data_IF_563470023308
#
_entry.id   IF_563470023308
#
_cell.length_a   1.000
_cell.length_b   1.000
_cell.length_c   1.000
_cell.angle_alpha   90.00
_cell.angle_beta   90.00
_cell.angle_gamma   90.00
#
_symmetry.space_group_name_H-M   'P 1'
#
loop_
_entity.id
_entity.type
_entity.pdbx_description
1 polymer ?
#
# COMPACT_ATOMS: atom_id res chain seq x y z
N UNK A 1 53.79 -26.90 -39.16
CA UNK A 1 53.23 -25.75 -38.76
C UNK A 1 51.64 -25.48 -38.77
N UNK A 2 50.91 -25.59 -37.89
CA UNK A 2 49.88 -25.08 -37.03
C UNK A 2 49.45 -24.23 -37.78
N UNK A 3 48.45 -24.05 -38.35
CA UNK A 3 47.87 -23.46 -39.83
C UNK A 3 47.16 -21.78 -38.78
N UNK A 4 47.69 -20.50 -38.89
CA UNK A 4 46.91 -19.56 -38.26
C UNK A 4 45.24 -19.60 -37.89
N UNK A 5 44.95 -20.69 -38.72
CA UNK A 5 43.31 -20.91 -38.73
C UNK A 5 43.01 -21.99 -37.53
N UNK A 6 43.74 -22.89 -37.56
CA UNK A 6 43.47 -24.01 -36.24
C UNK A 6 44.03 -23.11 -34.57
N UNK A 7 44.63 -22.18 -34.86
CA UNK A 7 44.81 -20.88 -33.30
C UNK A 7 44.28 -20.18 -33.39
N UNK A 8 43.50 -19.65 -34.32
CA UNK A 8 42.50 -18.38 -34.25
C UNK A 8 41.05 -19.35 -33.66
N UNK A 9 40.97 -20.38 -34.16
CA UNK A 9 39.84 -21.43 -33.43
C UNK A 9 39.84 -21.54 -32.23
N UNK A 10 40.71 -22.31 -31.46
CA UNK A 10 41.16 -22.50 -30.24
C UNK A 10 41.02 -21.13 -29.42
N UNK A 11 41.78 -19.94 -29.47
CA UNK A 11 41.30 -19.13 -29.14
C UNK A 11 39.74 -18.83 -28.36
N UNK A 12 39.22 -18.29 -29.55
CA UNK A 12 37.70 -18.19 -29.73
C UNK A 12 37.09 -19.37 -29.05
N UNK A 13 37.49 -20.83 -28.87
CA UNK A 13 36.95 -21.83 -27.91
C UNK A 13 37.37 -21.59 -26.51
N UNK A 14 38.39 -21.02 -26.38
CA UNK A 14 38.90 -20.70 -24.82
C UNK A 14 38.15 -19.14 -24.21
N UNK A 15 37.72 -18.21 -25.17
CA UNK A 15 37.09 -17.14 -24.76
C UNK A 15 35.45 -17.40 -24.59
N UNK A 16 34.88 -18.33 -25.26
CA UNK A 16 33.56 -19.54 -25.12
C UNK A 16 33.62 -19.85 -23.83
N UNK A 17 34.57 -20.42 -23.55
CA UNK A 17 34.71 -21.55 -22.34
C UNK A 17 34.96 -20.61 -20.67
N UNK A 18 35.70 -19.54 -21.02
CA UNK A 18 35.96 -18.45 -20.46
C UNK A 18 34.41 -17.80 -19.76
N UNK A 19 33.87 -17.80 -20.97
CA UNK A 19 32.39 -16.82 -21.30
C UNK A 19 31.36 -17.70 -20.29
N UNK A 20 31.34 -18.78 -20.53
CA UNK A 20 30.33 -20.27 -20.03
C UNK A 20 30.77 -19.91 -17.97
N UNK A 21 32.16 -20.04 -17.82
CA UNK A 21 32.64 -19.59 -16.55
C UNK A 21 31.99 -18.24 -15.94
N UNK A 22 32.31 -17.17 -16.64
CA UNK A 22 31.47 -16.12 -16.04
C UNK A 22 30.49 -15.94 -16.11
N UNK A 23 29.59 -16.11 -17.18
CA UNK A 23 28.00 -16.53 -16.93
C UNK A 23 27.60 -17.44 -15.97
N UNK A 24 28.04 -18.15 -15.85
CA UNK A 24 28.05 -19.61 -14.23
C UNK A 24 27.96 -18.65 -13.32
N UNK A 25 29.60 -18.31 -13.29
CA UNK A 25 29.34 -17.48 -11.99
C UNK A 25 28.80 -16.26 -11.45
N UNK A 26 28.23 -15.77 -12.35
CA UNK A 26 27.30 -14.33 -12.87
C UNK A 26 26.22 -15.29 -11.89
N UNK A 27 25.32 -15.93 -12.75
CA UNK A 27 24.74 -16.50 -12.32
C UNK A 27 23.97 -16.98 -10.73
N UNK A 28 25.33 -17.25 -10.11
CA UNK A 28 25.01 -17.95 -8.75
C UNK A 28 25.40 -15.90 -8.22
N UNK A 29 25.62 -14.85 -8.45
CA UNK A 29 25.78 -14.45 -7.48
C UNK A 29 24.60 -13.67 -7.21
N UNK A 30 24.45 -12.90 -5.61
CA UNK A 30 23.13 -13.15 -4.65
C UNK A 30 23.32 -11.04 -4.52
N UNK A 31 24.35 -10.59 -4.47
CA UNK A 31 24.63 -9.07 -4.27
C UNK A 31 25.61 -8.37 -5.17
N UNK A 32 25.51 -7.05 -5.48
CA UNK A 32 26.22 -6.39 -6.78
C UNK A 32 27.50 -6.62 -6.42
N UNK A 33 28.13 -6.08 -4.69
CA UNK A 33 29.21 -6.59 -4.98
C UNK A 33 30.32 -8.21 -5.37
N UNK A 34 29.05 -9.13 -5.06
CA UNK A 34 29.42 -10.24 -5.47
C UNK A 34 29.81 -10.33 -7.18
N UNK A 35 28.81 -9.84 -7.77
CA UNK A 35 28.78 -9.31 -9.49
C UNK A 35 29.98 -8.62 -10.04
N UNK A 36 30.21 -7.82 -8.61
CA UNK A 36 31.76 -7.18 -9.38
C UNK A 36 32.86 -7.37 -9.17
N UNK A 37 33.05 -8.55 -8.32
CA UNK A 37 34.39 -9.04 -7.76
C UNK A 37 34.68 -10.60 -8.86
N UNK A 38 32.89 -10.87 -9.41
CA UNK A 38 33.19 -12.11 -10.73
C UNK A 38 33.39 -11.38 -11.98
N UNK A 39 33.02 -10.18 -12.09
CA UNK A 39 33.34 -9.15 -13.14
C UNK A 39 35.23 -8.76 -13.07
N UNK A 40 35.20 -8.70 -12.38
CA UNK A 40 36.77 -7.84 -12.25
C UNK A 40 37.56 -9.14 -12.40
N UNK A 41 37.54 -10.71 -12.14
CA UNK A 41 38.37 -11.24 -12.33
C UNK A 41 38.37 -11.90 -13.62
N UNK A 42 37.10 -12.25 -14.46
CA UNK A 42 36.48 -12.48 -15.62
C UNK A 42 36.93 -11.63 -16.96
N UNK A 43 36.03 -10.21 -16.61
CA UNK A 43 36.48 -9.46 -18.00
C UNK A 43 37.82 -9.36 -18.78
N UNK A 44 38.80 -9.24 -17.81
CA UNK A 44 40.15 -9.08 -18.43
C UNK A 44 40.40 -10.24 -19.58
N UNK A 45 39.81 -11.41 -19.57
CA UNK A 45 40.00 -12.62 -19.75
C UNK A 45 39.35 -12.70 -21.30
N UNK A 46 38.10 -11.82 -21.33
CA UNK A 46 37.23 -11.95 -22.17
C UNK A 46 36.82 -10.45 -23.35
N UNK A 47 37.71 -9.47 -22.96
CA UNK A 47 37.53 -8.35 -23.66
C UNK A 47 39.23 -7.51 -23.20
N UNK A 48 39.30 -7.01 -24.27
CA UNK A 48 40.47 -6.03 -24.24
C UNK A 48 40.33 -4.67 -23.64
N UNK A 49 40.60 -4.06 -23.09
CA UNK A 49 39.46 -2.52 -22.49
C UNK A 49 40.63 -2.37 -21.12
N UNK A 50 41.23 -0.60 -21.25
CA UNK A 50 41.32 -0.21 -20.03
C UNK A 50 39.81 0.29 -19.14
N UNK A 51 39.21 0.33 -19.71
CA UNK A 51 37.75 0.63 -19.02
C UNK A 51 36.73 0.11 -19.08
N UNK A 52 35.70 -0.47 -18.36
CA UNK A 52 34.24 -1.15 -18.97
C UNK A 52 33.37 -0.75 -18.02
N UNK A 53 32.42 0.27 -18.81
CA UNK A 53 30.83 0.74 -18.14
C UNK A 53 29.66 -0.48 -18.63
N UNK A 54 29.03 -0.28 -17.60
CA UNK A 54 27.66 -0.74 -18.13
C UNK A 54 26.33 0.57 -17.81
N UNK A 55 25.33 1.00 -18.22
CA UNK A 55 24.94 1.97 -17.52
C UNK A 55 23.11 1.03 -17.89
N UNK A 56 22.67 0.81 -16.94
CA UNK A 56 21.17 -0.22 -17.09
C UNK A 56 20.15 0.79 -16.38
N UNK A 57 18.87 1.49 -16.95
CA UNK A 57 18.28 1.94 -16.51
C UNK A 57 16.71 1.23 -15.52
N UNK A 58 16.74 1.43 -14.49
CA UNK A 58 15.67 1.16 -13.45
C UNK A 58 14.87 2.07 -13.20
N UNK A 59 13.40 2.54 -13.59
CA UNK A 59 12.66 2.93 -13.32
C UNK A 59 13.40 4.05 -13.39
N UNK A 60 13.64 4.97 -13.56
CA UNK A 60 14.32 6.17 -13.89
C UNK A 60 15.55 6.67 -12.91
N UNK A 61 15.80 5.78 -12.90
CA UNK A 61 17.44 5.88 -11.91
C UNK A 61 18.32 4.38 -12.82
N UNK A 62 19.43 5.21 -13.15
CA UNK A 62 20.80 4.09 -13.97
C UNK A 62 21.43 3.47 -12.63
N UNK A 63 21.59 2.10 -12.79
CA UNK A 63 22.84 1.52 -12.66
C UNK A 63 23.85 1.39 -12.81
N UNK A 64 24.97 2.10 -12.36
CA UNK A 64 25.86 1.86 -13.43
C UNK A 64 27.18 0.84 -12.80
N UNK A 65 27.59 0.22 -13.90
CA UNK A 65 28.53 -0.46 -13.36
C UNK A 65 29.99 0.12 -13.89
N UNK A 66 31.38 0.42 -13.32
CA UNK A 66 32.17 0.76 -13.38
C UNK A 66 33.26 -0.20 -13.65
N UNK A 67 34.15 -0.79 -14.47
CA UNK A 67 35.22 -1.15 -14.33
C UNK A 67 36.70 -0.92 -14.87
N UNK A 68 38.25 -0.49 -13.77
CA UNK A 68 39.46 0.22 -14.47
C UNK A 68 39.77 -1.45 -13.47
N UNK A 69 40.77 -1.72 -14.71
CA UNK A 69 41.85 -2.84 -14.35
C UNK A 69 41.25 -3.83 -13.13
N UNK A 70 41.45 -3.64 -12.45
CA UNK A 70 41.37 -4.98 -11.01
C UNK A 70 40.56 -4.29 -9.87
N UNK A 71 39.32 -3.27 -10.45
CA UNK A 71 38.78 -2.19 -9.04
C UNK A 71 37.40 -2.32 -10.35
N UNK A 72 36.23 -2.31 -9.26
CA UNK A 72 34.68 -2.26 -10.05
C UNK A 72 34.13 -1.74 -9.46
N UNK A 73 33.17 -0.91 -9.87
CA UNK A 73 32.36 0.12 -8.77
C UNK A 73 30.87 -0.14 -9.28
N UNK A 74 29.82 0.01 -8.31
CA UNK A 74 28.64 0.38 -8.38
C UNK A 74 28.35 1.70 -8.05
N UNK A 75 27.31 2.09 -9.01
CA UNK A 75 26.95 3.55 -8.41
C UNK A 75 25.21 3.56 -8.72
N UNK A 76 24.62 3.79 -8.19
CA UNK A 76 22.95 4.49 -8.33
C UNK A 76 23.00 6.12 -8.90
N UNK A 77 22.94 6.52 -10.19
CA UNK A 77 22.59 7.74 -10.25
C UNK A 77 21.19 8.72 -11.34
N UNK A 78 20.87 9.67 -11.49
CA UNK A 78 19.61 9.71 -12.27
C UNK A 78 20.21 10.02 -13.91
N UNK A 79 19.11 10.15 -14.48
CA UNK A 79 19.46 10.10 -15.88
C UNK A 79 20.24 11.60 -16.07
N UNK A 80 20.16 12.74 -15.38
CA UNK A 80 21.01 13.68 -15.66
C UNK A 80 22.42 13.73 -15.48
N UNK A 81 22.80 12.90 -14.72
CA UNK A 81 24.36 12.83 -14.39
C UNK A 81 24.98 11.62 -15.52
N UNK A 82 24.33 11.03 -16.45
CA UNK A 82 24.82 10.25 -17.35
C UNK A 82 25.71 11.30 -17.83
N UNK A 83 27.07 10.23 -18.83
CA UNK A 83 27.81 10.57 -19.55
C UNK A 83 27.25 11.59 -21.20
N UNK A 84 27.45 12.45 -21.45
CA UNK A 84 26.87 13.10 -22.65
C UNK A 84 26.90 12.22 -23.85
N UNK A 85 28.16 11.52 -23.90
CA UNK A 85 27.78 10.36 -25.04
C UNK A 85 26.53 9.62 -24.81
N UNK A 86 26.30 9.25 -23.76
CA UNK A 86 25.42 7.93 -22.90
C UNK A 86 23.97 8.73 -23.73
N UNK A 87 24.18 9.71 -22.91
CA UNK A 87 22.58 10.74 -23.74
C UNK A 87 22.43 10.54 -25.22
N UNK A 88 23.02 11.04 -25.72
CA UNK A 88 22.96 11.29 -26.98
C UNK A 88 22.86 9.68 -27.83
N UNK A 89 23.53 8.38 -27.30
CA UNK A 89 23.18 7.22 -28.08
C UNK A 89 21.97 6.84 -27.45
N UNK A 90 21.70 6.86 -26.02
CA UNK A 90 19.98 6.54 -25.74
C UNK A 90 18.98 7.22 -26.26
N UNK A 91 19.19 8.31 -26.62
CA UNK A 91 18.47 9.55 -27.98
C UNK A 91 18.02 8.51 -29.53
N UNK A 92 19.71 8.60 -29.54
CA UNK A 92 19.30 8.02 -31.13
C UNK A 92 20.20 6.88 -31.71
N UNK A 93 20.05 6.11 -30.93
CA UNK A 93 20.43 4.92 -31.14
C UNK A 93 21.66 4.31 -32.04
N UNK A 94 22.41 5.29 -32.22
CA UNK A 94 23.27 5.19 -33.36
C UNK A 94 24.79 5.05 -31.83
N UNK A 95 25.81 4.01 -32.46
CA UNK A 95 26.87 3.81 -31.46
C UNK A 95 27.93 4.55 -32.08
N UNK A 96 28.43 5.07 -31.05
CA UNK A 96 29.78 6.08 -31.16
C UNK A 96 31.03 5.29 -30.74
N UNK A 97 31.69 6.22 -31.69
CA UNK A 97 33.90 5.69 -31.53
C UNK A 97 34.11 7.16 -31.28
N UNK A 98 34.88 7.62 -30.24
CA UNK A 98 35.66 9.00 -29.94
C UNK A 98 36.75 8.64 -29.51
N UNK A 99 37.53 9.51 -30.13
CA UNK A 99 39.21 10.20 -29.69
C UNK A 99 38.91 10.56 -27.80
N UNK A 100 38.22 11.32 -28.27
CA UNK A 100 37.60 12.20 -26.96
C UNK A 100 37.46 11.05 -25.50
N UNK A 101 38.01 11.25 -24.53
CA UNK A 101 37.93 10.42 -23.37
C UNK A 101 37.36 11.69 -22.58
N UNK A 102 35.88 11.49 -22.00
CA UNK A 102 35.40 12.34 -20.75
C UNK A 102 36.02 12.32 -19.76
N UNK A 103 36.18 13.88 -18.81
CA UNK A 103 37.07 13.86 -18.09
C UNK A 103 36.49 13.10 -16.98
N UNK A 104 35.31 12.76 -16.26
CA UNK A 104 35.14 11.53 -15.38
C UNK A 104 35.51 10.66 -15.71
N UNK A 105 35.70 10.33 -16.86
CA UNK A 105 36.23 8.90 -17.04
C UNK A 105 37.44 8.79 -17.21
N UNK A 106 38.40 9.87 -17.33
CA UNK A 106 39.84 9.92 -17.28
C UNK A 106 40.42 10.43 -16.21
N UNK A 107 39.49 10.65 -14.95
CA UNK A 107 39.90 10.66 -13.72
C UNK A 107 39.94 9.26 -13.18
N UNK A 108 39.26 8.29 -13.21
CA UNK A 108 39.78 7.06 -13.47
C UNK A 108 40.58 5.96 -13.78
N UNK A 109 41.24 6.50 -14.89
CA UNK A 109 42.63 6.01 -15.61
C UNK A 109 43.59 6.92 -15.73
N UNK A 110 44.48 6.34 -15.69
CA UNK A 110 45.74 6.76 -16.06
C UNK A 110 45.94 7.49 -17.76
N UNK A 111 45.18 8.51 -17.85
CA UNK A 111 44.93 8.97 -19.24
C UNK A 111 46.66 9.36 -20.03
N UNK A 112 47.07 9.97 -19.45
CA UNK A 112 49.07 9.77 -19.65
C UNK A 112 49.42 8.50 -20.19
N UNK A 113 49.48 7.21 -19.97
CA UNK A 113 50.05 5.90 -20.24
C UNK A 113 49.35 5.28 -21.22
N UNK A 114 48.08 6.00 -22.10
CA UNK A 114 47.08 5.56 -23.27
C UNK A 114 47.97 5.60 -24.29
N UNK A 115 47.99 4.57 -25.70
CA UNK A 115 48.64 5.49 -27.01
C UNK A 115 47.25 4.92 -27.73
N UNK A 116 46.96 6.22 -28.18
CA UNK A 116 45.92 6.42 -29.49
C UNK A 116 45.14 5.95 -28.82
N UNK A 117 44.04 6.85 -27.81
CA UNK A 117 42.80 5.98 -26.78
C UNK A 117 41.43 6.26 -27.90
N UNK A 118 40.77 5.06 -27.72
CA UNK A 118 39.58 5.12 -28.74
C UNK A 118 38.42 4.62 -27.26
N UNK A 119 37.20 5.72 -27.69
CA UNK A 119 36.15 5.34 -26.39
C UNK A 119 35.19 4.91 -27.84
N UNK A 120 34.69 3.28 -27.14
CA UNK A 120 33.19 3.12 -27.76
C UNK A 120 32.52 2.79 -26.89
N UNK A 121 31.03 2.89 -27.56
CA UNK A 121 30.13 3.11 -26.96
C UNK A 121 28.51 2.61 -27.85
N UNK A 122 27.97 1.61 -27.21
CA UNK A 122 26.45 1.19 -27.85
C UNK A 122 25.33 1.33 -26.78
N UNK A 123 24.29 1.01 -27.63
CA UNK A 123 23.41 1.03 -26.51
C UNK A 123 22.45 0.09 -27.07
N UNK A 124 21.98 -0.51 -26.63
CA UNK A 124 21.03 -1.60 -26.30
C UNK A 124 19.84 -1.74 -25.87
N UNK A 125 18.53 -2.02 -26.29
CA UNK A 125 17.64 -2.21 -25.73
C UNK A 125 16.76 -3.66 -25.92
N UNK A 126 16.73 -4.19 -24.92
CA UNK A 126 15.66 -4.96 -24.82
C UNK A 126 14.77 -6.01 -23.65
N UNK A 127 13.48 -6.19 -24.33
CA UNK A 127 12.15 -5.74 -23.52
C UNK A 127 11.76 -4.31 -23.59
N UNK A 128 11.60 -3.94 -22.00
CA UNK A 128 11.40 -2.16 -21.58
C UNK A 128 12.92 -1.75 -20.83
N UNK A 129 13.74 -2.52 -21.15
CA UNK A 129 15.04 -2.11 -20.50
C UNK A 129 16.05 -1.45 -21.35
N UNK A 130 16.45 0.07 -21.51
CA UNK A 130 17.34 0.35 -22.38
C UNK A 130 18.36 0.59 -21.62
N UNK A 131 19.76 0.10 -21.79
CA UNK A 131 21.15 -0.17 -21.40
C UNK A 131 22.12 0.45 -22.40
N UNK A 132 23.27 1.08 -22.45
CA UNK A 132 23.98 1.58 -22.70
C UNK A 132 25.49 0.78 -22.14
N UNK A 133 26.60 0.72 -23.22
CA UNK A 133 28.19 0.36 -22.61
C UNK A 133 29.08 1.02 -23.66
N UNK A 134 29.88 1.05 -22.86
CA UNK A 134 31.16 1.75 -22.75
C UNK A 134 32.34 1.15 -22.58
N UNK A 135 33.41 1.60 -23.45
CA UNK A 135 34.39 0.91 -23.53
C UNK A 135 35.89 1.54 -23.67
N UNK A 136 37.27 1.70 -23.65
CA UNK A 136 37.90 2.70 -23.75
C UNK A 136 38.66 1.74 -24.18
N UNK A 137 39.62 1.64 -25.16
CA UNK A 137 40.64 0.51 -25.78
C UNK A 137 42.17 1.63 -26.24
N UNK A 138 42.93 1.11 -26.59
CA UNK A 138 43.88 1.74 -27.07
C UNK A 138 45.14 0.56 -28.10
N UNK A 139 46.21 1.06 -28.34
CA UNK A 139 46.87 0.60 -29.25
C UNK A 139 47.46 -1.04 -28.48
N UNK A 140 47.94 -1.11 -27.59
CA UNK A 140 48.48 -1.94 -26.41
C UNK A 140 47.13 -2.70 -25.98
N UNK A 141 45.81 -2.21 -25.73
CA UNK A 141 44.74 -3.26 -25.60
C UNK A 141 43.78 -2.84 -26.94
N UNK A 142 44.25 -3.29 -27.95
CA UNK A 142 42.79 -3.26 -29.01
C UNK A 142 41.55 -3.98 -28.83
N UNK A 143 40.69 -3.51 -29.42
CA UNK A 143 39.23 -3.73 -29.47
C UNK A 143 38.68 -3.71 -30.56
N UNK A 144 38.28 -4.62 -31.52
CA UNK A 144 37.88 -4.75 -32.53
C UNK A 144 36.62 -5.23 -32.57
N UNK A 145 36.14 -4.86 -34.10
CA UNK A 145 34.81 -5.63 -34.66
C UNK A 145 34.32 -6.77 -33.97
N UNK A 146 35.55 -7.83 -34.16
CA UNK A 146 35.21 -9.00 -34.06
C UNK A 146 34.80 -9.43 -32.46
N UNK A 147 35.24 -8.44 -31.66
CA UNK A 147 34.72 -8.53 -30.06
C UNK A 147 33.22 -8.50 -29.61
N UNK A 148 32.82 -7.59 -30.65
CA UNK A 148 31.47 -6.86 -30.41
C UNK A 148 30.65 -8.39 -29.96
N UNK A 149 30.12 -9.04 -30.50
CA UNK A 149 29.70 -10.53 -30.34
C UNK A 149 29.79 -11.07 -28.47
N UNK A 150 31.44 -10.35 -28.26
CA UNK A 150 31.49 -11.58 -27.15
C UNK A 150 30.80 -10.29 -26.13
N UNK A 151 31.22 -8.58 -26.48
CA UNK A 151 30.50 -7.94 -25.86
C UNK A 151 29.19 -7.60 -25.31
N UNK A 152 28.25 -8.22 -26.59
CA UNK A 152 26.86 -8.46 -26.68
C UNK A 152 26.69 -9.17 -25.90
N UNK A 153 27.18 -10.28 -25.83
CA UNK A 153 26.68 -11.89 -24.97
C UNK A 153 27.54 -11.13 -22.90
N UNK A 154 28.28 -10.52 -22.75
CA UNK A 154 28.61 -9.96 -21.38
C UNK A 154 27.84 -8.99 -21.38
N UNK A 155 27.20 -8.09 -22.16
CA UNK A 155 26.32 -6.99 -21.55
C UNK A 155 24.97 -7.91 -21.67
N UNK A 156 24.49 -8.53 -22.40
CA UNK A 156 22.92 -9.24 -22.35
C UNK A 156 23.14 -10.19 -20.70
N UNK A 157 24.47 -10.97 -20.26
CA UNK A 157 24.22 -11.29 -19.28
C UNK A 157 24.56 -10.57 -17.74
N UNK A 158 25.35 -9.29 -17.75
CA UNK A 158 24.80 -8.32 -17.11
C UNK A 158 23.31 -7.61 -16.81
N UNK A 159 22.78 -7.53 -17.70
CA UNK A 159 21.51 -6.72 -18.32
C UNK A 159 20.33 -7.74 -17.69
N UNK A 160 20.43 -9.41 -17.55
CA UNK A 160 19.95 -10.24 -17.09
C UNK A 160 19.97 -10.55 -15.63
N UNK A 161 21.27 -10.48 -15.03
CA UNK A 161 21.47 -10.57 -13.87
C UNK A 161 20.89 -9.28 -12.97
N UNK A 162 21.07 -7.90 -13.63
CA UNK A 162 20.82 -6.43 -13.05
C UNK A 162 19.36 -6.64 -12.92
N UNK A 163 18.39 -7.08 -13.78
CA UNK A 163 17.42 -7.19 -13.64
C UNK A 163 16.73 -8.12 -11.81
N UNK A 164 17.50 -9.39 -12.33
CA UNK A 164 16.92 -10.37 -11.68
C UNK A 164 17.51 -10.02 -9.99
N UNK A 165 18.41 -9.66 -9.84
CA UNK A 165 18.60 -8.99 -8.43
C UNK A 165 17.54 -7.52 -7.92
N UNK A 166 17.51 -6.86 -9.22
CA UNK A 166 16.73 -5.76 -8.85
C UNK A 166 14.42 -6.44 -7.95
N UNK A 167 14.59 -6.95 -9.55
CA UNK A 167 13.17 -7.28 -9.36
C UNK A 167 12.68 -8.34 -8.19
N UNK A 168 13.96 -9.08 -7.42
CA UNK A 168 13.96 -9.65 -5.81
C UNK A 168 14.02 -8.32 -5.04
N UNK A 169 14.89 -7.27 -5.08
CA UNK A 169 14.56 -6.76 -3.78
C UNK A 169 13.25 -5.74 -3.79
N UNK A 170 12.64 -5.32 -4.96
CA UNK A 170 11.35 -4.84 -4.59
C UNK A 170 10.49 -6.08 -4.50
N UNK A 171 10.22 -7.26 -4.79
CA UNK A 171 9.77 -8.44 -4.60
C UNK A 171 9.23 -8.47 -2.94
N UNK A 172 10.73 -8.11 -2.44
CA UNK A 172 11.13 -8.61 -0.90
C UNK A 172 10.32 -7.03 0.04
N UNK A 173 10.38 -6.11 -0.42
CA UNK A 173 9.72 -4.62 -0.73
C UNK A 173 8.36 -4.86 -0.07
N UNK A 174 8.10 -5.21 -1.49
CA UNK A 174 6.50 -5.00 -1.46
C UNK A 174 5.91 -6.59 -0.48
N UNK A 175 6.35 -7.42 -0.34
CA UNK A 175 5.73 -8.40 0.55
C UNK A 175 5.87 -7.95 1.80
N UNK A 176 6.96 -7.39 1.95
CA UNK A 176 7.07 -6.59 3.77
C UNK A 176 5.88 -5.79 4.00
N UNK A 177 5.38 -4.44 3.23
CA UNK A 177 4.27 -3.57 2.98
C UNK A 177 2.66 -4.15 2.89
N UNK A 178 3.21 -5.41 2.38
CA UNK A 178 2.07 -6.25 2.26
C UNK A 178 1.91 -6.93 3.74
N UNK A 179 2.81 -7.78 4.35
CA UNK A 179 2.29 -8.05 5.45
C UNK A 179 2.38 -7.15 6.77
N UNK A 180 2.52 -5.54 6.51
CA UNK A 180 2.23 -4.39 7.76
C UNK A 180 1.03 -4.16 7.12
N UNK A 181 0.36 -4.56 6.13
CA UNK A 181 -1.11 -4.00 5.93
C UNK A 181 -1.90 -5.11 6.11
N UNK A 182 -1.57 -6.31 6.19
CA UNK A 182 -2.56 -7.48 6.93
C UNK A 182 -2.36 -7.32 8.42
N UNK A 183 -1.64 -7.07 9.04
CA UNK A 183 -1.40 -6.69 10.50
C UNK A 183 -2.30 -6.09 10.81
N UNK A 184 -1.87 -4.03 10.01
CA UNK A 184 -3.04 -3.03 10.57
C UNK A 184 -4.47 -3.29 10.24
N UNK A 185 -5.30 -4.24 9.07
CA UNK A 185 -6.32 -4.88 8.65
C UNK A 185 -6.66 -5.78 9.68
N UNK A 186 -5.88 -6.97 10.49
CA UNK A 186 -6.48 -7.70 11.67
C UNK A 186 -6.68 -7.24 12.67
N UNK A 187 -6.28 -6.02 13.06
CA UNK A 187 -5.78 -4.59 14.33
C UNK A 187 -7.32 -3.91 14.21
N UNK A 188 -7.53 -3.63 12.94
CA UNK A 188 -8.81 -2.72 12.99
C UNK A 188 -10.13 -4.00 12.75
N UNK A 189 -10.12 -5.25 12.03
CA UNK A 189 -11.10 -5.91 12.01
C UNK A 189 -11.56 -5.88 13.90
N UNK A 190 -10.07 -6.42 14.52
CA UNK A 190 -10.72 -6.75 16.31
C UNK A 190 -11.44 -5.37 16.97
N UNK A 191 -10.80 -4.45 16.54
CA UNK A 191 -11.56 -3.39 16.81
C UNK A 191 -12.98 -3.13 16.82
N UNK A 192 -12.93 -3.13 15.23
CA UNK A 192 -14.91 -3.05 14.63
C UNK A 192 -15.48 -4.04 15.26
N UNK A 193 -14.92 -5.69 15.51
CA UNK A 193 -15.34 -6.55 16.33
C UNK A 193 -15.69 -5.90 18.02
N UNK A 194 -14.79 -5.91 18.78
CA UNK A 194 -15.04 -4.87 19.75
C UNK A 194 -16.40 -4.36 20.13
N UNK A 195 -16.53 -2.88 18.86
CA UNK A 195 -17.79 -2.01 18.90
C UNK A 195 -18.90 -2.24 18.66
N UNK A 196 -18.65 -3.65 17.95
CA UNK A 196 -19.98 -4.11 17.58
C UNK A 196 -20.89 -4.56 18.74
N UNK A 197 -20.06 -5.82 19.07
CA UNK A 197 -20.54 -6.49 20.55
C UNK A 197 -20.90 -5.35 21.76
N UNK A 198 -19.87 -4.42 21.58
CA UNK A 198 -20.55 -3.31 22.72
C UNK A 198 -22.06 -2.69 22.41
N UNK A 199 -22.01 -2.45 21.06
CA UNK A 199 -22.81 -1.90 20.74
C UNK A 199 -24.11 -2.47 20.66
N UNK A 200 -24.07 -4.25 20.19
CA UNK A 200 -25.16 -4.94 20.91
C UNK A 200 -25.63 -5.06 22.46
N UNK A 201 -24.64 -4.71 23.24
CA UNK A 201 -25.18 -5.05 24.36
C UNK A 201 -25.44 -3.67 24.73
N UNK A 202 -25.22 -2.86 24.87
CA UNK A 202 -26.07 -1.26 24.77
C UNK A 202 -27.26 -1.21 23.95
N UNK A 203 -27.76 -1.75 23.25
CA UNK A 203 -28.58 -2.19 22.35
C UNK A 203 -29.72 -2.79 23.23
N UNK A 204 -29.46 -3.85 23.59
CA UNK A 204 -30.24 -4.99 24.69
C UNK A 204 -30.55 -3.83 25.50
N UNK A 205 -29.74 -3.13 26.26
CA UNK A 205 -30.02 -2.88 27.46
C UNK A 205 -31.23 -1.75 27.73
N UNK A 206 -30.65 -0.80 25.92
CA UNK A 206 -31.71 0.09 26.35
C UNK A 206 -33.31 0.22 25.72
N UNK A 207 -32.94 -1.32 24.75
CA UNK A 207 -34.30 -1.88 24.45
C UNK A 207 -35.03 -2.24 25.73
N UNK A 208 -34.49 -3.47 26.72
CA UNK A 208 -34.83 -3.90 27.88
C UNK A 208 -35.78 -3.04 28.77
N UNK A 209 -35.20 -1.43 29.14
CA UNK A 209 -35.60 -0.28 29.44
C UNK A 209 -36.55 0.50 28.93
N UNK A 210 -36.76 0.37 27.41
CA UNK A 210 -37.56 0.82 26.39
C UNK A 210 -38.93 0.06 26.61
N UNK A 211 -38.54 -1.05 27.16
CA UNK A 211 -39.91 -2.10 27.09
C UNK A 211 -40.78 -1.73 28.67
N UNK A 212 -39.70 -1.56 29.44
CA UNK A 212 -40.33 -1.94 31.28
C UNK A 212 -41.10 -0.35 31.27
N UNK A 213 -40.45 0.95 30.26
CA UNK A 213 -40.98 1.65 30.42
C UNK A 213 -42.42 1.73 29.45
N UNK A 214 -42.42 1.38 28.14
CA UNK A 214 -43.91 0.90 27.44
C UNK A 214 -44.90 0.35 28.10
N UNK A 215 -44.51 -1.07 29.13
CA UNK A 215 -45.40 -1.47 29.83
C UNK A 215 -46.11 -0.87 30.89
N UNK A 216 -45.33 0.24 31.40
CA UNK A 216 -46.17 1.32 32.44
C UNK A 216 -47.09 2.19 32.09
N UNK A 217 -46.62 2.87 30.78
CA UNK A 217 -47.35 3.85 29.87
C UNK A 217 -48.54 2.44 29.96
N UNK A 218 -48.61 1.72 29.15
CA UNK A 218 -49.96 0.89 29.12
C UNK A 218 -50.58 0.64 30.29
N UNK A 219 -49.81 0.12 31.46
CA UNK A 219 -50.86 0.18 32.39
C UNK A 219 -51.29 1.08 33.18
N UNK A 220 -50.56 2.83 33.32
CA UNK A 220 -50.97 4.15 33.32
C UNK A 220 -52.13 4.23 32.44
N UNK A 221 -51.97 4.07 30.99
CA UNK A 221 -53.04 4.32 30.10
C UNK A 221 -54.29 3.38 30.33
N UNK A 222 -54.32 2.35 30.57
CA UNK A 222 -55.27 1.19 31.20
C UNK A 222 -56.08 1.80 32.47
N UNK A 223 -55.78 2.39 32.98
CA UNK A 223 -56.20 2.66 34.37
C UNK A 223 -56.74 4.36 34.22
N UNK A 224 -56.47 4.92 33.26
CA UNK A 224 -57.03 6.29 32.85
C UNK A 224 -58.28 6.01 31.95
N UNK A 225 -58.44 5.25 31.27
CA UNK A 225 -59.33 4.65 30.37
C UNK A 225 -60.50 4.37 30.99
N UNK A 226 -60.45 3.23 32.13
CA UNK A 226 -61.30 2.84 32.60
C UNK A 226 -61.83 3.33 33.50
N UNK A 227 -61.04 4.19 34.63
CA UNK A 227 -61.87 4.72 35.91
C UNK A 227 -61.74 5.85 36.01
N UNK A 228 -61.11 7.05 34.85
CA UNK A 228 -61.68 8.46 34.92
C UNK A 228 -63.26 8.40 34.06
N UNK A 229 -63.41 7.18 33.26
CA UNK A 229 -64.27 7.39 32.01
C UNK A 229 -65.61 6.88 32.60
N UNK A 230 -65.51 6.17 33.31
CA UNK A 230 -66.78 5.84 34.25
C UNK A 230 -67.43 6.87 35.04
N UNK A 231 -66.91 7.85 35.87
CA UNK A 231 -67.39 8.43 36.59
C UNK A 231 -67.62 9.86 35.95
N UNK A 232 -67.11 10.07 35.10
CA UNK A 232 -67.07 11.18 33.72
C UNK A 232 -68.37 10.39 33.14
N UNK A 233 -68.42 9.58 32.48
CA UNK A 233 -70.06 9.02 31.78
C UNK A 233 -70.96 9.32 32.53
N UNK A 234 -70.98 9.11 34.14
CA UNK A 234 -72.02 9.16 34.84
C UNK A 234 -72.39 10.79 35.09
N UNK A 235 -71.41 11.49 35.32
CA UNK A 235 -71.65 12.87 35.03
C UNK A 235 -72.32 13.49 33.50
N UNK A 236 -71.89 13.14 33.09
CA UNK A 236 -72.44 13.56 31.88
C UNK A 236 -73.72 12.95 31.20
N UNK A 237 -74.40 11.64 31.68
CA UNK A 237 -75.40 11.16 32.27
C UNK A 237 -76.56 11.97 33.42
N UNK A 238 -76.13 12.47 34.49
CA UNK A 238 -76.70 12.61 35.14
C UNK A 238 -77.20 14.31 34.44
N UNK A 239 -75.65 15.11 33.96
CA UNK A 239 -76.37 16.56 33.13
C UNK A 239 -77.45 16.38 32.11
N UNK A 240 -77.00 15.40 31.19
CA UNK A 240 -78.65 15.38 30.03
C UNK A 240 -80.30 14.84 30.74
N UNK A 241 -80.09 14.42 32.34
CA UNK A 241 -81.10 14.87 32.99
C UNK A 241 -81.92 15.91 33.65
N UNK A 242 -80.85 16.83 33.64
CA UNK A 242 -81.30 17.87 34.20
C UNK A 242 -82.46 18.77 32.70
N UNK A 243 -82.47 18.34 31.92
CA UNK A 243 -83.62 19.03 30.56
C UNK A 243 -84.89 18.05 30.94
N UNK A 244 -84.83 17.22 31.49
CA UNK A 244 -86.38 16.21 31.70
C UNK A 244 -86.74 16.08 32.79
N UNK A 245 -86.13 16.14 33.96
CA UNK A 245 -86.72 16.47 35.52
C UNK A 245 -87.34 17.91 35.75
N UNK A 246 -87.64 17.41 36.44
CA UNK A 246 -88.62 19.08 37.43
C UNK A 246 -87.03 19.18 38.57
N UNK A 247 -87.39 20.84 38.90
CA UNK A 247 -86.29 21.37 39.61
C UNK A 247 -86.32 20.77 41.28
N UNK A 248 -87.29 20.12 41.65
CA UNK A 248 -87.64 19.63 42.96
C UNK A 248 -86.78 17.50 43.04
N UNK A 249 -86.95 17.33 41.56
CA UNK A 249 -86.30 16.25 41.66
C UNK A 249 -84.76 15.95 41.15
N UNK A 250 -84.62 16.84 40.19
CA UNK A 250 -82.79 17.53 40.04
C UNK A 250 -82.63 17.81 41.30
N UNK A 251 -83.00 19.10 42.79
CA UNK A 251 -82.36 18.60 43.79
C UNK A 251 -81.92 17.72 44.68
N UNK A 252 -83.23 17.29 44.63
CA UNK A 252 -83.36 16.11 45.82
C UNK A 252 -82.49 14.54 45.49
N UNK A 253 -82.07 14.31 43.93
CA UNK A 253 -81.75 12.93 43.61
C UNK A 253 -81.01 13.34 42.47
N UNK A 254 -80.68 14.10 41.70
CA UNK A 254 -79.70 14.87 40.97
C UNK A 254 -78.68 14.96 41.19
N UNK A 255 -78.49 16.03 41.93
CA UNK A 255 -77.82 17.00 42.68
C UNK A 255 -76.61 16.14 43.63
N UNK A 256 -76.78 15.35 44.47
CA UNK A 256 -76.39 14.56 45.08
C UNK A 256 -75.83 13.20 44.61
N UNK A 257 -76.00 12.65 43.49
CA UNK A 257 -75.57 11.81 42.58
C UNK A 257 -74.26 12.47 41.96
N UNK A 258 -74.53 13.64 41.27
CA UNK A 258 -73.69 14.67 40.38
C UNK A 258 -72.51 14.69 41.16
N UNK A 259 -72.55 15.63 42.83
CA UNK A 259 -71.65 15.36 43.41
C UNK A 259 -70.69 14.67 44.02
N UNK A 260 -71.05 13.17 44.60
CA UNK A 260 -70.97 12.03 44.45
C UNK A 260 -69.80 11.64 43.24
N UNK A 261 -70.12 11.34 41.90
CA UNK A 261 -69.46 11.04 41.13
C UNK A 261 -68.34 12.34 40.28
N UNK A 262 -68.44 13.26 41.01
CA UNK A 262 -67.47 14.30 40.86
C UNK A 262 -66.54 14.19 42.10
N UNK A 263 -66.90 13.88 42.97
CA UNK A 263 -65.88 13.23 44.15
C UNK A 263 -64.68 12.03 43.86
N UNK A 264 -65.68 11.14 43.42
CA UNK A 264 -65.28 9.88 42.67
C UNK A 264 -63.83 10.29 41.77
N UNK A 265 -64.60 11.37 40.85
CA UNK A 265 -63.67 11.40 39.18
C UNK A 265 -62.54 12.17 40.08
N UNK A 266 -62.43 12.97 41.05
CA UNK A 266 -61.30 13.66 41.78
C UNK A 266 -60.47 12.80 42.59
N UNK A 267 -61.04 11.83 43.24
CA UNK A 267 -60.25 10.92 43.70
C UNK A 267 -59.79 9.75 42.94
N UNK A 268 -60.22 9.37 41.81
CA UNK A 268 -59.47 9.14 40.48
C UNK A 268 -58.21 9.81 39.84
N UNK A 269 -58.63 10.89 39.52
CA UNK A 269 -57.36 11.75 39.32
C UNK A 269 -56.34 12.13 40.15
N UNK A 270 -56.58 12.19 41.31
CA UNK A 270 -55.75 12.03 42.26
C UNK A 270 -54.72 10.78 42.47
N UNK A 271 -55.36 9.52 42.56
CA UNK A 271 -54.93 8.64 42.54
C UNK A 271 -53.72 7.66 41.25
N UNK A 272 -54.28 8.47 39.97
CA UNK A 272 -53.45 8.67 38.32
C UNK A 272 -52.50 9.92 38.94
N UNK A 273 -52.40 10.93 39.46
CA UNK A 273 -51.41 11.94 39.27
C UNK A 273 -50.43 10.89 40.47
N UNK A 274 -50.60 10.67 40.93
CA UNK A 274 -49.66 10.44 42.39
C UNK A 274 -49.09 9.35 42.13
N UNK A 275 -49.64 8.09 41.25
CA UNK A 275 -49.18 7.18 40.83
C UNK A 275 -47.62 7.33 39.65
N UNK A 276 -48.44 8.19 38.71
CA UNK A 276 -47.42 9.09 37.88
C UNK A 276 -45.89 10.03 38.10
N UNK A 277 -46.75 10.05 39.50
CA UNK A 277 -45.40 11.13 40.05
C UNK A 277 -44.64 10.61 40.66
N UNK A 278 -44.59 9.50 41.68
CA UNK A 278 -44.32 8.80 42.22
C UNK A 278 -43.24 7.45 40.85
N UNK A 279 -43.38 7.16 40.12
CA UNK A 279 -42.83 6.59 39.14
C UNK A 279 -41.73 7.63 38.18
N UNK A 280 -42.19 8.75 38.22
CA UNK A 280 -41.30 10.12 37.52
C UNK A 280 -40.02 10.11 38.33
N UNK A 281 -40.34 10.04 39.78
CA UNK A 281 -39.69 10.31 40.86
C UNK A 281 -38.63 8.95 41.36
N UNK A 282 -39.25 8.22 41.15
CA UNK A 282 -38.56 6.41 40.95
C UNK A 282 -37.71 6.78 39.58
N UNK A 283 -37.92 7.29 38.54
CA UNK A 283 -37.37 6.71 37.31
C UNK A 283 -36.30 7.94 36.98
N UNK A 284 -36.11 9.16 38.01
CA UNK A 284 -35.36 10.40 38.02
C UNK A 284 -33.76 9.65 39.26
N UNK A 285 -34.64 8.64 40.13
CA UNK A 285 -33.69 8.66 41.33
C UNK A 285 -32.65 7.37 40.29
N UNK A 286 -33.33 6.03 39.72
CA UNK A 286 -32.22 5.46 38.72
C UNK A 286 -31.07 5.95 38.00
N UNK A 287 -31.37 7.26 37.80
CA UNK A 287 -30.35 8.29 36.55
C UNK A 287 -28.93 8.26 37.76
N UNK A 288 -29.29 8.29 38.78
CA UNK A 288 -28.17 8.69 39.55
C UNK A 288 -27.29 7.75 40.12
#
# INVERSE_FOLDING_TARGET
MESLQDRTSRVYRITYETFSKFSNNLNRCKSLEEVSQVSVRFLKYLLNFHLFRISINQAGSYLVYCQCNSRGEFELISKENLLSHELQILENNIPVKTEEIPSQLSKKIDSTALESPSLWCWSFKKMDVDFTVSLISDKNKAFDVGDIEMLKLISDSFQAKFQEIYLKEELYHKNQSLLQALDVIKNQNKKINQIVENQKQTIAERTKEVVEKNEKLLHISALNAHNVREPLSRIQGIVQLFEVFDDKTCREELVPKLKQSSEEMDKVLREVIEMASSELTQLKAKKL
#
